data_IF_618801484674
#
_entry.id   IF_618801484674
#
_cell.length_a   1.000
_cell.length_b   1.000
_cell.length_c   1.000
_cell.angle_alpha   90.00
_cell.angle_beta   90.00
_cell.angle_gamma   90.00
#
_symmetry.space_group_name_H-M   'P 1'
#
loop_
_entity.id
_entity.type
_entity.pdbx_description
1 polymer ?
2 non-polymer ?
3 water ?
#
# COMPACT_ATOMS: atom_id res chain seq x y z
N UNK A 19 -0.43 19.37 -4.13
CA UNK A 19 0.49 18.23 -4.05
C UNK A 19 0.54 17.49 -5.39
N UNK A 20 1.68 16.90 -5.71
CA UNK A 20 1.90 16.32 -7.02
C UNK A 20 2.73 15.05 -6.94
N UNK A 21 2.38 14.08 -7.77
CA UNK A 21 3.05 12.79 -7.86
C UNK A 21 3.42 12.52 -9.30
N UNK A 22 4.67 12.11 -9.52
CA UNK A 22 5.19 11.79 -10.85
C UNK A 22 5.76 10.39 -10.80
N UNK A 23 5.56 9.61 -11.86
CA UNK A 23 6.10 8.25 -11.88
C UNK A 23 7.00 8.06 -13.09
N UNK A 24 8.24 7.67 -12.84
CA UNK A 24 9.17 7.22 -13.88
C UNK A 24 8.95 5.74 -14.15
N UNK A 25 8.42 5.41 -15.33
CA UNK A 25 8.11 4.03 -15.67
C UNK A 25 8.51 3.74 -17.10
N UNK A 26 8.77 2.47 -17.39
CA UNK A 26 8.81 2.02 -18.77
C UNK A 26 7.44 1.73 -19.33
N UNK A 27 6.44 1.46 -18.49
CA UNK A 27 5.10 1.14 -18.96
C UNK A 27 4.17 2.17 -18.35
N UNK A 28 4.15 3.40 -18.89
CA UNK A 28 3.22 4.41 -18.36
C UNK A 28 1.75 4.03 -18.54
N UNK A 29 1.46 3.09 -19.42
CA UNK A 29 0.10 2.65 -19.70
C UNK A 29 -0.40 1.61 -18.71
N UNK A 30 0.49 1.00 -17.92
CA UNK A 30 0.02 0.17 -16.81
C UNK A 30 -0.86 0.96 -15.86
N UNK A 31 -0.69 2.27 -15.83
CA UNK A 31 -1.42 3.08 -14.87
C UNK A 31 -2.69 3.63 -15.47
N UNK A 32 -2.99 3.21 -16.69
CA UNK A 32 -4.25 3.57 -17.32
C UNK A 32 -5.39 2.87 -16.59
N UNK A 33 -6.40 3.64 -16.21
CA UNK A 33 -7.53 3.08 -15.53
C UNK A 33 -7.35 2.88 -14.04
N UNK A 34 -6.15 3.10 -13.52
CA UNK A 34 -6.03 3.18 -12.06
C UNK A 34 -5.99 4.63 -11.61
N UNK A 35 -5.59 5.54 -12.49
CA UNK A 35 -5.60 6.97 -12.20
C UNK A 35 -6.86 7.66 -12.72
N UNK A 36 -7.53 7.06 -13.70
CA UNK A 36 -8.75 7.64 -14.24
C UNK A 36 -9.99 7.20 -13.47
N UNK A 37 -9.85 6.36 -12.45
CA UNK A 37 -11.01 5.89 -11.70
C UNK A 37 -10.70 5.90 -10.21
N UNK A 38 -11.72 5.60 -9.41
CA UNK A 38 -11.69 5.54 -7.95
C UNK A 38 -11.15 6.83 -7.37
N UNK A 39 -10.50 6.69 -6.21
CA UNK A 39 -9.95 7.81 -5.45
C UNK A 39 -9.03 8.65 -6.31
N UNK A 40 -8.29 8.02 -7.23
CA UNK A 40 -7.39 8.80 -8.06
C UNK A 40 -8.16 9.75 -8.96
N UNK A 41 -9.17 9.22 -9.65
CA UNK A 41 -10.04 10.07 -10.47
C UNK A 41 -10.65 11.17 -9.64
N UNK A 42 -11.24 10.81 -8.49
CA UNK A 42 -11.90 11.80 -7.66
C UNK A 42 -10.92 12.91 -7.29
N UNK A 43 -9.89 12.56 -6.50
CA UNK A 43 -8.99 13.56 -5.95
C UNK A 43 -8.26 14.35 -7.03
N UNK A 44 -7.97 13.73 -8.17
CA UNK A 44 -7.30 14.49 -9.22
C UNK A 44 -8.25 15.44 -9.92
N UNK A 45 -9.50 15.02 -10.14
CA UNK A 45 -10.53 15.93 -10.62
C UNK A 45 -10.69 17.12 -9.69
N UNK A 46 -10.63 16.88 -8.38
CA UNK A 46 -10.97 17.89 -7.39
C UNK A 46 -9.90 18.94 -7.20
N UNK A 47 -8.92 19.04 -8.10
CA UNK A 47 -7.82 20.00 -7.97
C UNK A 47 -7.06 19.77 -6.66
N UNK A 48 -6.79 18.49 -6.37
CA UNK A 48 -6.06 18.12 -5.16
C UNK A 48 -4.66 17.60 -5.45
N UNK A 49 -4.50 16.71 -6.43
CA UNK A 49 -3.17 16.22 -6.79
C UNK A 49 -3.01 16.22 -8.31
N UNK A 50 -1.87 16.73 -8.76
CA UNK A 50 -1.47 16.60 -10.15
C UNK A 50 -0.56 15.39 -10.29
N UNK A 51 -0.89 14.52 -11.23
CA UNK A 51 -0.13 13.30 -11.47
C UNK A 51 0.39 13.31 -12.89
N UNK A 52 1.70 13.06 -13.02
CA UNK A 52 2.30 12.96 -14.34
C UNK A 52 3.05 11.65 -14.47
N UNK A 53 2.79 10.94 -15.55
CA UNK A 53 3.58 9.77 -15.91
C UNK A 53 4.70 10.19 -16.85
N UNK A 54 5.88 9.61 -16.66
CA UNK A 54 7.06 9.90 -17.47
C UNK A 54 7.69 8.58 -17.88
N UNK A 55 8.01 8.47 -19.17
CA UNK A 55 8.61 7.27 -19.73
C UNK A 55 10.12 7.39 -19.73
N UNK A 56 10.81 6.29 -19.44
CA UNK A 56 12.23 6.28 -19.77
C UNK A 56 12.38 6.15 -21.28
N UNK A 57 13.63 6.24 -21.73
CA UNK A 57 13.98 6.19 -23.15
C UNK A 57 13.49 7.46 -23.82
N UNK A 58 12.70 8.25 -23.10
CA UNK A 58 12.45 9.62 -23.46
C UNK A 58 13.56 10.53 -22.96
N UNK A 59 14.38 10.06 -22.02
CA UNK A 59 15.54 10.84 -21.61
C UNK A 59 16.81 10.04 -21.82
N UNK A 60 16.75 8.95 -22.57
CA UNK A 60 17.92 8.13 -22.89
C UNK A 60 18.69 8.72 -24.07
N UNK A 61 20.00 8.54 -24.03
CA UNK A 61 20.88 9.06 -25.07
C UNK A 61 21.83 7.97 -25.56
N UNK A 62 21.57 6.72 -25.15
CA UNK A 62 22.46 5.62 -25.51
C UNK A 62 22.39 5.36 -27.02
N UNK A 63 23.29 4.47 -27.48
CA UNK A 63 23.36 4.16 -28.91
C UNK A 63 22.06 3.50 -29.39
N UNK A 64 21.41 2.71 -28.54
CA UNK A 64 20.12 2.12 -28.85
C UNK A 64 18.98 2.81 -28.11
N UNK A 65 19.20 4.04 -27.65
CA UNK A 65 18.30 4.77 -26.75
C UNK A 65 18.00 3.96 -25.50
N UNK A 66 18.95 3.11 -25.11
CA UNK A 66 18.83 2.29 -23.92
C UNK A 66 18.88 3.14 -22.66
N UNK A 67 18.23 2.66 -21.61
CA UNK A 67 18.37 3.21 -20.28
C UNK A 67 19.07 2.24 -19.34
N UNK A 68 19.52 1.09 -19.84
CA UNK A 68 20.31 0.15 -19.05
C UNK A 68 21.55 -0.28 -19.84
N UNK A 69 22.59 -0.64 -19.10
CA UNK A 69 23.85 -1.04 -19.70
C UNK A 69 24.44 -2.12 -18.80
N UNK A 70 25.64 -2.60 -19.15
CA UNK A 70 26.10 -3.73 -18.35
C UNK A 70 26.83 -3.20 -17.12
N UNK A 71 26.96 -4.01 -16.06
CA UNK A 71 27.63 -3.53 -14.85
C UNK A 71 29.14 -3.56 -14.98
N UNK A 72 29.80 -2.55 -14.43
CA UNK A 72 31.25 -2.62 -14.29
C UNK A 72 31.63 -3.72 -13.30
N UNK A 73 32.56 -4.58 -13.69
CA UNK A 73 32.98 -5.69 -12.87
C UNK A 73 32.29 -7.00 -13.15
N UNK A 74 31.19 -6.98 -13.89
CA UNK A 74 30.47 -8.21 -14.20
C UNK A 74 29.24 -8.39 -13.33
N UNK A 75 28.51 -9.44 -13.65
CA UNK A 75 27.26 -9.75 -13.01
C UNK A 75 26.26 -10.21 -14.05
N UNK A 76 25.23 -10.93 -13.59
CA UNK A 76 24.26 -11.49 -14.52
C UNK A 76 23.39 -10.41 -15.15
N UNK A 77 22.88 -9.49 -14.34
CA UNK A 77 21.86 -8.57 -14.77
C UNK A 77 22.36 -7.34 -15.51
N UNK A 78 21.41 -6.46 -15.81
CA UNK A 78 21.65 -5.17 -16.44
C UNK A 78 21.31 -4.08 -15.44
N UNK A 79 21.98 -2.94 -15.55
CA UNK A 79 21.85 -1.88 -14.56
C UNK A 79 21.26 -0.64 -15.23
N UNK A 80 20.27 -0.04 -14.57
CA UNK A 80 19.75 1.26 -14.98
C UNK A 80 20.84 2.32 -14.92
N UNK A 81 20.97 3.08 -16.01
CA UNK A 81 22.02 4.08 -16.16
C UNK A 81 21.64 5.38 -15.46
N UNK A 82 22.62 6.12 -14.93
CA UNK A 82 22.28 7.28 -14.09
C UNK A 82 21.77 8.49 -14.85
N UNK A 83 22.31 8.76 -16.04
CA UNK A 83 22.00 10.00 -16.74
C UNK A 83 20.52 10.12 -17.14
N UNK A 84 19.86 9.09 -17.71
CA UNK A 84 18.44 9.27 -18.00
C UNK A 84 17.64 9.61 -16.76
N UNK A 85 18.03 9.07 -15.62
CA UNK A 85 17.26 9.27 -14.40
C UNK A 85 17.51 10.65 -13.82
N UNK A 86 18.76 11.12 -13.79
CA UNK A 86 18.97 12.50 -13.33
C UNK A 86 18.26 13.49 -14.25
N UNK A 87 18.28 13.22 -15.56
CA UNK A 87 17.56 14.08 -16.49
C UNK A 87 16.06 14.07 -16.21
N UNK A 88 15.52 12.89 -15.93
CA UNK A 88 14.09 12.80 -15.60
C UNK A 88 13.77 13.63 -14.36
N UNK A 89 14.61 13.56 -13.34
CA UNK A 89 14.43 14.42 -12.19
C UNK A 89 14.48 15.89 -12.59
N UNK A 90 15.39 16.23 -13.52
CA UNK A 90 15.51 17.61 -13.95
C UNK A 90 14.22 18.13 -14.56
N UNK A 91 13.66 17.39 -15.54
CA UNK A 91 12.43 17.85 -16.17
C UNK A 91 11.26 17.90 -15.18
N UNK A 92 11.21 16.97 -14.24
CA UNK A 92 10.14 16.97 -13.26
C UNK A 92 10.27 18.07 -12.22
N UNK A 93 11.26 18.95 -12.35
CA UNK A 93 11.43 20.09 -11.45
C UNK A 93 11.55 19.62 -10.00
N UNK A 94 12.28 18.52 -9.81
CA UNK A 94 12.53 18.01 -8.45
C UNK A 94 13.29 19.05 -7.66
N UNK A 95 12.84 19.31 -6.44
CA UNK A 95 13.48 20.27 -5.57
C UNK A 95 14.19 19.53 -4.44
N UNK A 96 14.91 20.30 -3.62
CA UNK A 96 15.62 19.70 -2.49
C UNK A 96 14.66 19.13 -1.45
N UNK A 97 13.37 19.49 -1.51
CA UNK A 97 12.39 18.97 -0.58
C UNK A 97 11.49 17.91 -1.20
N UNK A 98 11.62 17.67 -2.52
CA UNK A 98 10.91 16.58 -3.15
C UNK A 98 11.40 15.24 -2.58
N UNK A 99 10.49 14.29 -2.49
CA UNK A 99 10.83 12.94 -2.04
C UNK A 99 10.81 12.00 -3.24
N UNK A 100 11.97 11.39 -3.51
CA UNK A 100 12.18 10.52 -4.67
C UNK A 100 12.21 9.10 -4.12
N UNK A 101 11.22 8.29 -4.49
CA UNK A 101 11.04 6.98 -3.89
C UNK A 101 11.51 5.94 -4.91
N UNK A 102 12.50 5.16 -4.52
CA UNK A 102 12.96 4.01 -5.31
C UNK A 102 12.16 2.78 -4.90
N UNK A 103 11.46 2.17 -5.85
CA UNK A 103 10.79 0.90 -5.62
C UNK A 103 11.87 -0.16 -5.62
N UNK A 104 12.36 -0.48 -4.43
CA UNK A 104 13.53 -1.35 -4.26
C UNK A 104 13.13 -2.58 -3.45
N UNK A 105 13.39 -3.79 -3.95
CA UNK A 105 12.99 -5.00 -3.19
C UNK A 105 13.67 -5.13 -1.84
N UNK A 106 14.79 -4.46 -1.61
CA UNK A 106 15.44 -4.50 -0.31
C UNK A 106 15.20 -3.23 0.48
N UNK A 107 14.26 -2.39 0.05
CA UNK A 107 13.95 -1.19 0.79
C UNK A 107 13.22 -1.49 2.08
N UNK A 108 13.00 -0.44 2.86
CA UNK A 108 12.18 -0.55 4.06
C UNK A 108 10.75 -0.94 3.66
N UNK A 109 10.15 -1.92 4.35
CA UNK A 109 8.78 -2.31 4.00
C UNK A 109 7.82 -1.15 4.23
N UNK A 110 6.94 -0.94 3.26
CA UNK A 110 5.98 0.14 3.36
C UNK A 110 5.11 -0.07 4.59
N UNK A 111 4.65 1.04 5.18
CA UNK A 111 3.93 0.96 6.43
C UNK A 111 2.95 2.13 6.52
N UNK A 112 1.96 1.98 7.41
CA UNK A 112 1.04 3.08 7.65
C UNK A 112 1.77 4.31 8.17
N UNK A 113 2.74 4.11 9.06
CA UNK A 113 3.61 5.20 9.49
C UNK A 113 4.19 5.94 8.30
N UNK A 114 4.74 5.20 7.33
CA UNK A 114 5.35 5.87 6.17
C UNK A 114 4.30 6.53 5.29
N UNK A 115 3.10 5.94 5.19
CA UNK A 115 2.05 6.57 4.39
C UNK A 115 1.62 7.90 5.01
N UNK A 116 1.51 7.94 6.33
CA UNK A 116 1.24 9.20 7.03
C UNK A 116 2.36 10.20 6.76
N UNK A 117 3.61 9.75 6.84
CA UNK A 117 4.74 10.63 6.58
C UNK A 117 4.70 11.21 5.17
N UNK A 118 4.42 10.36 4.18
CA UNK A 118 4.46 10.78 2.79
C UNK A 118 3.28 11.66 2.40
N UNK A 119 2.12 11.47 3.04
CA UNK A 119 0.99 12.35 2.74
C UNK A 119 1.29 13.81 3.09
N UNK A 120 2.31 14.05 3.92
CA UNK A 120 2.77 15.39 4.27
C UNK A 120 3.71 16.01 3.22
N UNK A 121 3.83 15.43 2.03
CA UNK A 121 4.89 15.81 1.10
C UNK A 121 4.30 16.48 -0.14
N UNK A 122 4.82 17.65 -0.49
CA UNK A 122 4.27 18.42 -1.60
C UNK A 122 4.52 17.72 -2.93
N UNK A 123 5.74 17.21 -3.15
CA UNK A 123 6.11 16.58 -4.41
C UNK A 123 6.69 15.21 -4.13
N UNK A 124 6.26 14.23 -4.92
CA UNK A 124 6.76 12.87 -4.81
C UNK A 124 6.99 12.28 -6.19
N UNK A 125 8.10 11.57 -6.36
CA UNK A 125 8.46 10.90 -7.60
C UNK A 125 8.76 9.45 -7.28
N UNK A 126 8.09 8.52 -7.97
CA UNK A 126 8.44 7.10 -7.83
C UNK A 126 9.29 6.69 -9.01
N UNK A 127 10.47 6.13 -8.72
CA UNK A 127 11.28 5.48 -9.74
C UNK A 127 10.86 4.01 -9.78
N UNK A 128 10.22 3.63 -10.88
CA UNK A 128 9.67 2.29 -11.08
C UNK A 128 10.51 1.57 -12.12
N UNK A 129 10.70 0.26 -11.95
CA UNK A 129 11.48 -0.44 -12.96
C UNK A 129 11.74 -1.90 -12.67
N UNK A 130 11.92 -2.69 -13.72
CA UNK A 130 12.19 -4.12 -13.63
C UNK A 130 13.67 -4.42 -13.48
N UNK A 131 14.49 -3.40 -13.26
CA UNK A 131 15.93 -3.54 -13.39
C UNK A 131 16.48 -4.42 -12.27
N UNK A 132 17.34 -5.37 -12.65
CA UNK A 132 18.12 -6.10 -11.65
C UNK A 132 19.00 -5.19 -10.82
N UNK A 133 19.50 -4.10 -11.41
CA UNK A 133 20.40 -3.22 -10.70
C UNK A 133 20.09 -1.77 -10.98
N UNK A 134 20.51 -0.92 -10.04
CA UNK A 134 20.39 0.53 -10.14
C UNK A 134 21.76 1.15 -9.91
N UNK A 135 22.11 2.14 -10.72
CA UNK A 135 23.42 2.76 -10.56
C UNK A 135 23.49 3.48 -9.21
N UNK A 136 24.56 3.23 -8.46
CA UNK A 136 24.65 3.76 -7.10
C UNK A 136 24.65 5.28 -7.08
N UNK A 137 25.12 5.95 -8.16
CA UNK A 137 25.01 7.40 -8.25
C UNK A 137 23.57 7.86 -7.99
N UNK A 138 22.62 7.18 -8.64
CA UNK A 138 21.20 7.48 -8.48
C UNK A 138 20.82 7.41 -7.01
N UNK A 139 21.27 6.36 -6.32
CA UNK A 139 20.85 6.15 -4.94
C UNK A 139 21.48 7.16 -4.00
N UNK A 140 22.76 7.46 -4.19
CA UNK A 140 23.44 8.36 -3.26
C UNK A 140 22.97 9.80 -3.40
N UNK A 141 22.81 10.29 -4.64
CA UNK A 141 22.59 11.72 -4.81
C UNK A 141 21.20 12.08 -5.30
N UNK A 142 20.36 11.11 -5.61
CA UNK A 142 19.05 11.40 -6.17
C UNK A 142 17.91 10.86 -5.32
N UNK A 143 17.98 9.58 -4.95
CA UNK A 143 16.89 8.92 -4.23
C UNK A 143 16.88 9.38 -2.78
N UNK A 144 15.69 9.78 -2.29
CA UNK A 144 15.54 10.12 -0.88
C UNK A 144 14.96 8.97 -0.06
N UNK A 145 14.40 7.95 -0.70
CA UNK A 145 13.63 6.92 -0.02
C UNK A 145 13.65 5.65 -0.85
N UNK A 146 13.90 4.51 -0.20
CA UNK A 146 13.85 3.19 -0.84
C UNK A 146 12.87 2.32 -0.09
N UNK A 147 11.79 1.89 -0.77
CA UNK A 147 10.70 1.21 -0.09
C UNK A 147 10.34 -0.09 -0.82
N UNK A 148 10.12 -1.14 -0.04
CA UNK A 148 9.72 -2.47 -0.49
C UNK A 148 8.23 -2.69 -0.26
N UNK A 149 7.71 -3.77 -0.84
CA UNK A 149 6.36 -4.24 -0.56
C UNK A 149 6.31 -5.45 0.37
N UNK A 150 7.43 -6.12 0.61
CA UNK A 150 7.45 -7.32 1.42
C UNK A 150 8.39 -8.37 0.90
N UNK A 151 8.60 -9.47 1.65
CA UNK A 151 9.65 -10.42 1.32
C UNK A 151 9.44 -11.10 -0.02
N UNK A 152 8.25 -11.03 -0.59
CA UNK A 152 7.99 -11.64 -1.88
C UNK A 152 8.71 -10.87 -2.99
N UNK A 153 8.80 -11.51 -4.15
CA UNK A 153 9.55 -11.01 -5.30
C UNK A 153 8.58 -10.66 -6.41
N UNK A 154 8.73 -9.47 -6.98
CA UNK A 154 7.85 -8.95 -8.00
C UNK A 154 8.63 -8.76 -9.29
N UNK A 155 7.91 -8.38 -10.35
CA UNK A 155 8.56 -8.11 -11.63
C UNK A 155 9.01 -6.66 -11.76
N UNK A 156 8.26 -5.71 -11.19
CA UNK A 156 8.61 -4.31 -11.32
C UNK A 156 8.03 -3.49 -10.19
N UNK A 157 8.30 -2.19 -10.25
CA UNK A 157 7.87 -1.28 -9.21
C UNK A 157 6.58 -0.55 -9.48
N UNK A 158 5.89 -0.90 -10.57
CA UNK A 158 4.71 -0.14 -10.97
C UNK A 158 3.52 -0.42 -10.06
N UNK A 159 3.19 -1.70 -9.88
CA UNK A 159 2.15 -2.07 -8.92
C UNK A 159 2.49 -1.66 -7.49
N UNK A 160 3.70 -1.89 -6.99
CA UNK A 160 4.07 -1.29 -5.69
C UNK A 160 3.80 0.21 -5.65
N UNK A 161 4.23 0.93 -6.69
CA UNK A 161 4.07 2.38 -6.72
C UNK A 161 2.60 2.77 -6.62
N UNK A 162 1.74 2.09 -7.38
CA UNK A 162 0.32 2.41 -7.37
C UNK A 162 -0.33 2.07 -6.03
N UNK A 163 0.02 0.93 -5.44
CA UNK A 163 -0.56 0.57 -4.14
C UNK A 163 -0.17 1.60 -3.08
N UNK A 164 1.09 1.98 -3.05
CA UNK A 164 1.55 2.99 -2.10
C UNK A 164 0.83 4.31 -2.36
N UNK A 165 0.63 4.67 -3.62
CA UNK A 165 -0.10 5.88 -3.94
C UNK A 165 -1.52 5.83 -3.41
N UNK A 166 -2.17 4.67 -3.54
CA UNK A 166 -3.50 4.51 -2.97
C UNK A 166 -3.49 4.89 -1.50
N UNK A 167 -2.62 4.22 -0.74
CA UNK A 167 -2.62 4.43 0.72
C UNK A 167 -2.23 5.85 1.10
N UNK A 168 -1.45 6.53 0.24
CA UNK A 168 -1.01 7.88 0.57
C UNK A 168 -2.09 8.90 0.22
N UNK A 169 -2.63 8.80 -1.00
CA UNK A 169 -3.69 9.71 -1.45
C UNK A 169 -4.88 9.64 -0.51
N UNK A 170 -5.22 8.44 -0.06
CA UNK A 170 -6.34 8.31 0.86
C UNK A 170 -6.12 9.11 2.15
N UNK A 171 -4.86 9.39 2.49
CA UNK A 171 -4.51 10.18 3.67
C UNK A 171 -4.42 11.68 3.38
N UNK A 172 -4.67 12.09 2.13
CA UNK A 172 -4.74 13.49 1.73
C UNK A 172 -6.11 14.03 2.09
N UNK A 173 -6.24 15.31 2.49
CA UNK A 173 -7.57 15.88 2.82
C UNK A 173 -8.70 15.55 1.87
N UNK A 174 -8.41 15.36 0.58
CA UNK A 174 -9.43 14.90 -0.35
C UNK A 174 -9.92 13.50 -0.05
N UNK A 188 -7.93 0.90 15.73
CA UNK A 188 -8.42 -0.42 16.12
C UNK A 188 -8.81 -0.45 17.59
N UNK A 189 -9.33 -1.60 18.02
CA UNK A 189 -9.55 -1.88 19.43
C UNK A 189 -8.71 -3.05 19.94
N UNK A 190 -7.96 -3.71 19.07
CA UNK A 190 -7.16 -4.84 19.45
C UNK A 190 -7.79 -6.18 19.15
N UNK A 191 -8.92 -6.19 18.45
CA UNK A 191 -9.65 -7.41 18.18
C UNK A 191 -9.98 -7.46 16.70
N UNK A 192 -10.33 -8.66 16.23
CA UNK A 192 -10.78 -8.80 14.86
C UNK A 192 -12.20 -8.24 14.72
N UNK A 193 -12.64 -8.08 13.48
CA UNK A 193 -13.96 -7.51 13.26
C UNK A 193 -15.04 -8.54 13.55
N UNK A 194 -16.15 -8.06 13.77
CA UNK A 194 -17.36 -8.79 14.06
C UNK A 194 -18.04 -9.14 12.74
N UNK A 195 -18.71 -10.28 12.64
CA UNK A 195 -19.31 -10.64 11.36
C UNK A 195 -20.44 -9.68 11.02
N UNK A 196 -20.64 -9.45 9.73
CA UNK A 196 -21.66 -8.54 9.25
C UNK A 196 -22.52 -9.28 8.24
N UNK A 197 -23.83 -9.03 8.26
CA UNK A 197 -24.69 -9.65 7.27
C UNK A 197 -25.65 -8.61 6.71
N UNK A 198 -26.14 -8.88 5.51
CA UNK A 198 -27.09 -8.01 4.83
C UNK A 198 -28.17 -8.90 4.22
N UNK A 199 -29.03 -8.29 3.40
CA UNK A 199 -30.14 -9.02 2.80
C UNK A 199 -29.60 -10.07 1.82
N UNK A 200 -30.27 -11.22 1.67
CA UNK A 200 -31.50 -11.70 2.33
C UNK A 200 -31.29 -12.33 3.71
N UNK A 201 -32.37 -12.52 4.46
CA UNK A 201 -32.27 -13.19 5.75
C UNK A 201 -31.88 -14.66 5.58
N UNK A 202 -32.46 -15.33 4.59
CA UNK A 202 -32.14 -16.71 4.26
C UNK A 202 -31.51 -16.77 2.88
N UNK A 203 -30.53 -17.64 2.72
CA UNK A 203 -29.87 -17.83 1.44
C UNK A 203 -29.13 -19.17 1.46
N UNK A 204 -29.52 -20.10 0.60
CA UNK A 204 -28.97 -21.47 0.59
C UNK A 204 -29.19 -22.14 1.94
N UNK A 205 -30.24 -21.75 2.66
CA UNK A 205 -30.44 -22.28 3.99
C UNK A 205 -29.49 -21.70 5.03
N UNK A 206 -28.79 -20.63 4.70
CA UNK A 206 -27.81 -20.03 5.59
C UNK A 206 -28.46 -18.79 6.19
N UNK A 207 -28.66 -18.81 7.50
CA UNK A 207 -29.57 -17.88 8.14
C UNK A 207 -28.79 -16.78 8.83
N UNK A 208 -29.19 -15.53 8.58
CA UNK A 208 -28.64 -14.40 9.34
C UNK A 208 -29.00 -14.58 10.81
N UNK A 209 -28.05 -14.42 11.74
CA UNK A 209 -28.38 -14.57 13.16
C UNK A 209 -29.50 -13.66 13.59
N UNK A 210 -30.44 -14.23 14.37
CA UNK A 210 -31.71 -13.57 14.62
C UNK A 210 -31.55 -12.30 15.43
N UNK A 211 -30.54 -12.25 16.31
CA UNK A 211 -30.38 -11.11 17.20
C UNK A 211 -30.20 -9.84 16.39
N UNK A 212 -29.65 -9.96 15.18
CA UNK A 212 -29.43 -8.79 14.35
C UNK A 212 -30.72 -8.19 13.83
N UNK A 213 -31.82 -8.94 13.85
CA UNK A 213 -33.10 -8.41 13.39
C UNK A 213 -34.03 -8.06 14.53
N UNK A 214 -33.64 -8.28 15.78
CA UNK A 214 -34.53 -8.04 16.90
C UNK A 214 -34.69 -6.56 17.23
N UNK A 215 -33.86 -5.69 16.70
CA UNK A 215 -33.94 -4.28 17.05
C UNK A 215 -33.58 -3.96 18.48
N UNK A 216 -33.03 -4.92 19.22
CA UNK A 216 -32.52 -4.69 20.57
C UNK A 216 -31.02 -4.42 20.44
N UNK A 217 -30.67 -3.14 20.45
CA UNK A 217 -29.30 -2.73 20.17
C UNK A 217 -28.32 -3.11 21.26
N UNK A 218 -28.77 -3.15 22.51
CA UNK A 218 -27.88 -3.61 23.57
C UNK A 218 -27.45 -5.05 23.30
N UNK A 219 -28.39 -5.91 22.93
CA UNK A 219 -28.06 -7.29 22.59
C UNK A 219 -27.27 -7.37 21.30
N UNK A 220 -27.58 -6.53 20.31
CA UNK A 220 -26.85 -6.58 19.05
C UNK A 220 -25.38 -6.27 19.29
N UNK A 221 -25.11 -5.24 20.11
CA UNK A 221 -23.74 -4.89 20.42
C UNK A 221 -23.06 -5.94 21.29
N UNK A 222 -23.79 -6.49 22.27
CA UNK A 222 -23.19 -7.52 23.12
C UNK A 222 -22.81 -8.74 22.30
N UNK A 223 -23.68 -9.13 21.36
CA UNK A 223 -23.42 -10.25 20.47
C UNK A 223 -22.21 -9.97 19.58
N UNK A 224 -22.17 -8.78 18.98
CA UNK A 224 -21.02 -8.46 18.14
C UNK A 224 -19.73 -8.52 18.93
N UNK A 225 -19.75 -8.01 20.16
CA UNK A 225 -18.56 -8.09 21.02
C UNK A 225 -18.17 -9.53 21.32
N UNK A 226 -19.15 -10.40 21.60
CA UNK A 226 -18.85 -11.80 21.86
C UNK A 226 -18.19 -12.45 20.66
N UNK A 227 -18.73 -12.18 19.46
CA UNK A 227 -18.15 -12.74 18.24
C UNK A 227 -16.74 -12.22 18.03
N UNK A 228 -16.48 -10.96 18.34
CA UNK A 228 -15.12 -10.43 18.23
C UNK A 228 -14.18 -11.19 19.16
N UNK A 229 -14.61 -11.41 20.40
CA UNK A 229 -13.74 -12.11 21.34
C UNK A 229 -13.46 -13.53 20.86
N UNK A 230 -14.51 -14.21 20.39
CA UNK A 230 -14.39 -15.62 20.02
C UNK A 230 -13.57 -15.79 18.75
N UNK A 231 -13.82 -14.97 17.73
CA UNK A 231 -13.05 -15.03 16.50
C UNK A 231 -11.59 -14.70 16.76
N UNK A 232 -11.31 -13.70 17.61
CA UNK A 232 -9.92 -13.41 17.94
C UNK A 232 -9.29 -14.57 18.69
N UNK A 233 -9.98 -15.13 19.69
CA UNK A 233 -9.50 -16.30 20.42
C UNK A 233 -9.12 -17.44 19.48
N UNK A 234 -9.93 -17.67 18.43
CA UNK A 234 -9.68 -18.81 17.56
C UNK A 234 -8.57 -18.53 16.54
N UNK A 235 -8.55 -17.33 15.95
CA UNK A 235 -7.67 -17.08 14.81
C UNK A 235 -6.47 -16.21 15.15
N UNK A 236 -6.50 -15.48 16.26
CA UNK A 236 -5.37 -14.63 16.62
C UNK A 236 -5.19 -14.58 18.14
N UNK A 237 -4.92 -15.70 18.80
CA UNK A 237 -4.75 -15.66 20.27
C UNK A 237 -3.68 -14.68 20.74
N UNK A 238 -2.70 -14.34 19.89
CA UNK A 238 -1.75 -13.31 20.27
C UNK A 238 -2.43 -11.99 20.58
N UNK A 239 -3.49 -11.65 19.82
CA UNK A 239 -4.23 -10.43 20.09
C UNK A 239 -4.96 -10.51 21.43
N UNK A 240 -5.54 -11.66 21.77
CA UNK A 240 -6.17 -11.82 23.09
C UNK A 240 -5.15 -11.58 24.19
N UNK A 241 -3.93 -12.08 24.00
CA UNK A 241 -2.89 -11.85 25.00
C UNK A 241 -2.58 -10.37 25.19
N UNK A 242 -2.73 -9.55 24.14
CA UNK A 242 -2.44 -8.12 24.25
C UNK A 242 -3.70 -7.29 24.49
N UNK A 243 -4.74 -7.88 25.03
CA UNK A 243 -6.02 -7.20 25.13
C UNK A 243 -6.45 -7.09 26.59
N UNK A 244 -6.89 -5.93 27.05
CA UNK A 244 -7.29 -5.81 28.46
C UNK A 244 -8.64 -6.47 28.72
N UNK A 245 -8.62 -7.80 28.91
CA UNK A 245 -9.83 -8.58 29.13
C UNK A 245 -10.56 -8.18 30.41
N UNK A 246 -11.88 -8.00 30.30
CA UNK A 246 -12.71 -7.79 31.48
C UNK A 246 -13.11 -9.12 32.09
N UNK A 247 -13.79 -9.07 33.23
CA UNK A 247 -14.32 -10.33 33.74
C UNK A 247 -15.43 -10.86 32.84
N UNK A 248 -16.21 -9.98 32.23
CA UNK A 248 -17.20 -10.42 31.27
C UNK A 248 -16.53 -11.11 30.09
N UNK A 249 -15.40 -10.56 29.64
CA UNK A 249 -14.70 -11.15 28.50
C UNK A 249 -14.16 -12.54 28.84
N UNK A 250 -13.61 -12.68 30.05
CA UNK A 250 -13.12 -14.00 30.46
C UNK A 250 -14.27 -14.99 30.53
N UNK A 251 -15.42 -14.57 31.08
CA UNK A 251 -16.55 -15.48 31.15
C UNK A 251 -17.04 -15.86 29.76
N UNK A 252 -17.06 -14.90 28.83
CA UNK A 252 -17.49 -15.22 27.48
C UNK A 252 -16.59 -16.29 26.87
N UNK A 253 -15.27 -16.09 26.97
CA UNK A 253 -14.37 -17.07 26.39
C UNK A 253 -14.47 -18.42 27.08
N UNK A 254 -14.71 -18.43 28.39
CA UNK A 254 -14.75 -19.69 29.11
C UNK A 254 -16.01 -20.46 28.77
N UNK A 255 -17.15 -19.76 28.69
CA UNK A 255 -18.38 -20.42 28.26
C UNK A 255 -18.23 -20.95 26.85
N UNK A 256 -17.54 -20.22 25.98
CA UNK A 256 -17.31 -20.72 24.63
C UNK A 256 -16.47 -22.00 24.63
N UNK A 257 -15.32 -21.97 25.32
CA UNK A 257 -14.43 -23.11 25.23
C UNK A 257 -14.93 -24.31 26.01
N UNK A 258 -15.89 -24.11 26.93
CA UNK A 258 -16.59 -25.24 27.52
C UNK A 258 -17.70 -25.74 26.60
N UNK A 259 -18.39 -24.83 25.92
CA UNK A 259 -19.38 -25.25 24.94
C UNK A 259 -18.78 -26.04 23.81
N UNK A 260 -17.49 -25.84 23.53
CA UNK A 260 -16.79 -26.70 22.60
C UNK A 260 -16.85 -28.17 23.04
N UNK A 261 -16.48 -28.48 24.29
CA UNK A 261 -16.51 -29.88 24.79
C UNK A 261 -17.95 -30.35 25.03
X LIG B 1 9.53 -7.07 -3.98
X LIG B 1 9.26 -3.23 -5.10
X LIG B 1 9.87 -3.24 -6.32
X LIG B 1 10.28 -4.51 -6.64
X LIG B 1 10.97 -4.87 -7.88
X LIG B 1 12.61 -6.76 -10.47
X LIG B 1 13.92 -7.27 -9.92
X LIG B 1 11.42 -6.08 -8.35
X LIG B 1 10.06 -6.73 -5.21
X LIG B 1 9.93 -5.35 -5.53
X LIG B 1 8.93 -6.16 -3.15
X LIG B 1 9.28 -4.50 -4.59
X LIG B 1 15.70 -6.27 -8.53
X LIG B 1 8.78 -4.89 -3.41
X LIG B 1 11.27 -3.93 -8.82
X LIG B 1 11.88 -4.51 -9.82
X LIG B 1 11.96 -5.83 -9.54
X LIG B 1 14.74 -6.17 -9.45
X LIG B 1 16.36 -5.19 -8.14
X LIG B 1 15.97 -7.45 -8.01
X LIG B 1 10.59 -7.62 -5.90
#
# INVERSE_FOLDING_TARGET
>A
HHHHHHSSGLVPRGSHMASKIDYLTLFPEMFDGVLNHSIMKRAQENNKLQINTVNFRDYAINKHNQVDDYPYGGGQGMVLKPEPVFNAMEDLDVTEQTRVILMCPQGEPFSHQKAVELSKADHIVFICGHYEGYDERIRTHLVTDEISMGDYVLTGGELPAMTMTDAIVRLIPGVLGNEQSHQDDSFSDGLLEFPQYTRPREFKGLTVPDVLLSGNHANIDAWRHEQKLIRTYNKRPDLIEKYPLTNADKQILERYKIGLKKG
>B hetero
1 A1JNG N1 N3 C4 C5 C6 C7 C8 C10 C1 C11 C2 C3 C9 N2 N4 N5 N6 N7 N8 N9 O1
#
